data_IF_975511554933
#
_entry.id   IF_975511554933
#
_cell.length_a   1.000
_cell.length_b   1.000
_cell.length_c   1.000
_cell.angle_alpha   90.00
_cell.angle_beta   90.00
_cell.angle_gamma   90.00
#
_symmetry.space_group_name_H-M   'P 1'
#
loop_
_entity.id
_entity.type
_entity.pdbx_description
1 polymer ?
#
# COMPACT_ATOMS: atom_id res chain seq x y z
N UNK A 1 -15.25 -50.08 46.90
CA UNK A 1 -13.97 -49.52 46.80
C UNK A 1 -13.89 -48.25 46.40
N UNK A 2 -13.70 -47.18 47.42
CA UNK A 2 -14.05 -45.96 47.34
C UNK A 2 -12.96 -45.32 46.38
N UNK A 3 -13.22 -44.95 45.35
CA UNK A 3 -12.48 -44.31 44.43
C UNK A 3 -11.49 -43.04 44.98
N UNK A 4 -10.16 -42.87 44.59
CA UNK A 4 -9.60 -42.04 45.24
C UNK A 4 -9.45 -40.93 44.30
N UNK A 5 -10.47 -39.93 44.56
CA UNK A 5 -11.00 -39.02 43.84
C UNK A 5 -9.49 -37.70 44.15
N UNK A 6 -8.45 -37.88 43.48
CA UNK A 6 -7.59 -37.00 43.56
C UNK A 6 -7.98 -35.67 42.72
N UNK A 7 -8.76 -34.79 43.29
CA UNK A 7 -9.01 -33.38 43.07
C UNK A 7 -7.74 -33.11 43.65
N UNK A 8 -6.97 -32.48 42.28
CA UNK A 8 -5.76 -31.58 42.43
C UNK A 8 -6.15 -30.47 42.45
N UNK A 9 -6.14 -29.68 43.79
CA UNK A 9 -6.50 -28.54 44.24
C UNK A 9 -5.10 -27.79 43.85
N UNK A 10 -5.26 -27.36 42.70
CA UNK A 10 -4.28 -26.14 42.34
C UNK A 10 -4.59 -25.13 43.05
N UNK A 11 -4.00 -25.19 44.15
CA UNK A 11 -4.15 -23.76 45.15
C UNK A 11 -3.90 -22.22 44.29
N UNK A 12 -4.45 -21.57 45.21
CA UNK A 12 -4.70 -19.88 43.98
C UNK A 12 -3.19 -19.77 43.43
N UNK A 13 -2.02 -19.77 44.23
CA UNK A 13 -0.71 -20.06 43.36
C UNK A 13 0.00 -20.20 42.62
N UNK A 14 -1.15 -21.71 41.91
CA UNK A 14 -0.70 -22.54 40.51
C UNK A 14 -1.83 -21.94 39.07
N UNK A 15 -2.67 -21.45 39.82
CA UNK A 15 -3.57 -20.26 39.03
C UNK A 15 -3.00 -19.17 38.77
N UNK A 16 -2.47 -18.22 39.49
CA UNK A 16 -1.76 -17.24 39.27
C UNK A 16 -0.35 -17.36 38.71
N UNK A 17 0.49 -18.43 38.84
CA UNK A 17 1.77 -18.83 37.89
C UNK A 17 1.05 -18.69 36.33
N UNK A 18 0.43 -19.69 35.76
CA UNK A 18 -0.46 -20.05 34.88
C UNK A 18 -0.94 -18.61 34.52
N UNK A 19 -1.64 -17.63 35.19
CA UNK A 19 -2.08 -16.43 34.84
C UNK A 19 -1.23 -15.78 34.51
N UNK A 20 -0.09 -15.20 35.07
CA UNK A 20 1.35 -14.71 34.95
C UNK A 20 1.82 -15.23 33.56
N UNK A 21 2.01 -16.36 32.84
CA UNK A 21 2.42 -16.98 31.76
C UNK A 21 2.02 -16.82 30.70
N UNK A 22 0.60 -17.34 30.72
CA UNK A 22 -0.07 -16.41 29.81
C UNK A 22 -0.05 -15.39 29.47
N UNK A 23 -0.49 -14.15 30.50
CA UNK A 23 -0.11 -12.55 30.13
C UNK A 23 0.59 -12.60 29.57
N UNK A 24 1.96 -12.95 30.29
CA UNK A 24 3.23 -12.65 29.70
C UNK A 24 3.65 -13.26 28.07
N UNK A 25 2.95 -14.05 27.55
CA UNK A 25 3.13 -14.90 26.23
C UNK A 25 2.15 -14.03 25.43
N UNK A 26 0.78 -13.55 25.66
CA UNK A 26 0.23 -12.72 25.20
C UNK A 26 1.23 -11.78 24.79
N UNK A 27 1.29 -10.47 26.09
CA UNK A 27 2.13 -9.66 25.92
C UNK A 27 3.30 -9.31 24.80
N UNK A 28 4.11 -10.89 24.55
CA UNK A 28 5.50 -10.51 24.51
C UNK A 28 4.80 -11.01 22.76
N UNK A 29 4.25 -11.36 22.42
CA UNK A 29 3.71 -11.61 20.87
C UNK A 29 2.41 -10.76 20.06
N UNK A 30 1.62 -10.11 21.32
CA UNK A 30 0.61 -9.44 20.39
C UNK A 30 0.97 -7.70 20.53
N UNK A 31 2.13 -7.55 21.57
CA UNK A 31 2.37 -6.29 21.70
C UNK A 31 3.15 -5.52 21.02
N UNK A 32 3.21 -4.62 19.67
CA UNK A 32 3.75 -4.19 18.31
C UNK A 32 5.06 -2.89 18.71
N UNK A 33 4.56 -3.02 20.50
CA UNK A 33 6.49 -2.34 21.11
C UNK A 33 7.19 -3.12 20.90
N UNK A 34 6.98 -4.31 20.71
CA UNK A 34 8.51 -5.25 20.31
C UNK A 34 8.82 -5.43 19.05
N UNK A 35 8.12 -4.97 18.05
CA UNK A 35 8.65 -4.39 17.14
C UNK A 35 9.57 -3.51 16.55
N UNK A 36 10.37 -3.60 17.11
CA UNK A 36 11.19 -2.10 17.39
C UNK A 36 12.59 -2.33 16.66
N UNK A 37 12.83 -3.65 15.60
CA UNK A 37 13.68 -3.71 14.80
C UNK A 37 14.04 -5.39 14.26
N UNK A 38 14.79 -5.66 13.01
CA UNK A 38 14.45 -6.44 12.46
C UNK A 38 13.73 -6.85 11.57
N UNK A 39 13.79 -7.99 10.82
CA UNK A 39 12.41 -8.72 9.79
C UNK A 39 11.83 -9.03 10.48
N UNK A 40 10.56 -9.31 10.20
CA UNK A 40 9.76 -10.06 10.12
C UNK A 40 9.46 -10.86 9.41
N UNK A 41 9.30 -12.66 10.04
CA UNK A 41 9.25 -13.93 9.34
C UNK A 41 7.48 -13.28 8.21
N UNK A 42 7.59 -14.05 7.45
CA UNK A 42 6.32 -14.00 6.16
C UNK A 42 5.23 -14.70 7.41
N UNK A 43 5.12 -15.55 7.81
CA UNK A 43 4.18 -16.64 8.81
C UNK A 43 3.89 -15.99 10.19
N UNK A 44 4.21 -14.48 10.36
CA UNK A 44 3.96 -13.31 11.07
C UNK A 44 3.03 -12.15 10.27
N UNK A 45 2.75 -12.29 9.01
CA UNK A 45 2.50 -10.97 8.11
C UNK A 45 1.76 -11.55 6.97
N UNK A 46 0.85 -12.35 7.23
CA UNK A 46 -0.13 -13.18 6.09
C UNK A 46 -1.35 -12.71 6.39
N UNK A 47 -2.14 -12.68 5.36
CA UNK A 47 -3.78 -12.07 5.24
C UNK A 47 -3.77 -10.11 4.94
N UNK A 48 -4.93 -9.83 5.23
CA UNK A 48 -5.11 -8.45 5.27
C UNK A 48 -5.07 -7.58 6.31
N UNK A 49 -4.33 -6.39 6.41
CA UNK A 49 -3.57 -5.75 7.59
C UNK A 49 -4.34 -4.57 7.21
N UNK A 50 -5.86 -3.81 7.88
CA UNK A 50 -6.41 -2.84 7.36
C UNK A 50 -6.03 -1.77 8.20
N UNK A 51 -5.78 -2.00 9.55
CA UNK A 51 -5.46 -0.93 10.36
C UNK A 51 -4.32 -0.53 10.66
N UNK A 52 -3.45 -0.76 9.44
CA UNK A 52 -1.56 -0.06 9.53
C UNK A 52 -2.39 1.32 8.94
N UNK A 53 -1.62 2.35 9.92
CA UNK A 53 -1.96 3.99 10.05
C UNK A 53 -0.77 4.28 9.76
N UNK A 54 0.57 4.20 9.48
CA UNK A 54 1.63 4.37 9.22
C UNK A 54 2.98 3.29 8.74
N UNK A 55 3.34 3.61 7.68
CA UNK A 55 4.56 2.67 6.91
C UNK A 55 6.12 3.78 7.15
N UNK A 56 7.26 2.58 6.98
CA UNK A 56 8.38 3.64 6.31
C UNK A 56 8.80 4.00 4.61
N UNK A 57 9.69 3.33 4.16
CA UNK A 57 10.08 3.31 3.26
C UNK A 57 9.54 1.82 2.83
N UNK A 58 9.17 1.66 1.53
CA UNK A 58 8.81 0.18 0.66
C UNK A 58 9.22 0.21 -0.45
N UNK A 59 10.76 -0.19 -0.38
CA UNK A 59 11.73 -0.86 -1.59
C UNK A 59 11.16 -1.95 -2.41
N UNK A 60 10.33 -2.60 -2.14
CA UNK A 60 9.76 -3.54 -2.86
C UNK A 60 8.55 -3.97 -2.84
N UNK A 61 7.87 -4.88 -3.40
CA UNK A 61 6.95 -4.69 -3.34
C UNK A 61 5.55 -4.19 -4.14
N UNK A 62 4.13 -4.51 -3.94
CA UNK A 62 3.13 -3.80 -5.15
C UNK A 62 2.84 -3.13 -4.07
N UNK A 63 2.53 -1.79 -3.98
CA UNK A 63 1.56 -0.84 -3.77
C UNK A 63 0.27 -0.32 -4.70
N UNK A 64 -0.66 -0.68 -3.45
CA UNK A 64 -1.88 -1.04 -4.06
C UNK A 64 -2.90 0.56 -3.36
N UNK A 65 -2.12 1.32 -2.82
CA UNK A 65 -2.45 2.49 -1.79
C UNK A 65 -3.19 3.44 -3.36
N UNK A 66 -3.84 4.72 -3.09
CA UNK A 66 -4.35 5.73 -4.08
C UNK A 66 -3.07 6.34 -4.33
N UNK A 67 -3.79 6.89 -5.73
CA UNK A 67 -2.74 7.95 -6.55
C UNK A 67 -1.69 8.53 -6.11
N UNK A 68 -0.49 8.14 -6.05
CA UNK A 68 1.10 8.69 -5.72
C UNK A 68 0.48 9.94 -6.33
N UNK A 69 0.53 11.34 -5.77
CA UNK A 69 0.70 12.84 -5.92
C UNK A 69 1.91 13.00 -7.59
N UNK A 70 2.63 13.47 -8.04
CA UNK A 70 3.31 13.65 -9.03
C UNK A 70 4.49 14.39 -7.79
N UNK A 71 4.25 15.51 -7.08
CA UNK A 71 5.10 15.96 -6.06
C UNK A 71 5.54 14.78 -5.38
N UNK A 72 5.47 13.47 -5.12
CA UNK A 72 6.14 12.94 -4.68
C UNK A 72 6.19 11.54 -5.72
N UNK A 73 6.86 11.83 -6.64
CA UNK A 73 7.45 11.10 -7.84
C UNK A 73 6.28 10.16 -8.64
N UNK A 74 5.24 9.98 -8.12
CA UNK A 74 3.95 9.60 -9.19
C UNK A 74 3.59 10.03 -10.04
N UNK A 75 2.67 9.57 -11.02
CA UNK A 75 2.10 10.60 -12.47
C UNK A 75 0.50 11.17 -11.72
N UNK A 76 0.15 10.97 -9.92
CA UNK A 76 -1.15 11.74 -9.91
C UNK A 76 -2.44 11.13 -10.66
N UNK A 77 -2.74 10.31 -11.62
CA UNK A 77 -3.55 9.49 -12.10
C UNK A 77 -3.21 7.85 -11.92
N UNK A 78 -5.37 7.65 -11.51
CA UNK A 78 -5.45 6.26 -11.96
C UNK A 78 -5.30 5.13 -13.02
N UNK A 79 -5.12 5.76 -14.37
CA UNK A 79 -5.39 5.54 -15.79
C UNK A 79 -4.89 6.14 -16.72
N UNK A 80 -4.41 5.72 -17.87
CA UNK A 80 -4.23 6.86 -18.94
C UNK A 80 -5.30 6.28 -20.04
N UNK A 81 -5.58 7.12 -21.03
CA UNK A 81 -5.86 6.52 -22.58
C UNK A 81 -5.26 6.20 -22.84
N UNK A 82 -6.18 5.36 -23.45
CA UNK A 82 -5.56 3.65 -24.24
C UNK A 82 -4.81 4.34 -25.60
N UNK A 83 -3.47 4.10 -26.11
CA UNK A 83 -2.83 4.84 -27.23
C UNK A 83 -2.88 6.21 -26.86
N UNK A 84 -3.04 7.25 -25.84
CA UNK A 84 -2.67 8.48 -25.50
C UNK A 84 -1.32 8.46 -25.29
N UNK A 85 -0.55 9.82 -25.57
CA UNK A 85 0.39 9.96 -25.09
C UNK A 85 0.44 10.74 -23.49
N UNK A 86 1.41 10.35 -22.46
CA UNK A 86 1.37 11.54 -21.27
C UNK A 86 2.31 12.37 -21.13
N UNK A 87 1.93 13.39 -20.74
CA UNK A 87 2.21 14.78 -20.73
C UNK A 87 2.22 15.28 -19.25
N UNK A 88 2.78 16.36 -18.94
CA UNK A 88 3.06 17.23 -17.71
C UNK A 88 1.86 17.77 -17.80
N UNK A 89 1.34 18.36 -17.09
CA UNK A 89 0.17 19.63 -16.39
C UNK A 89 0.52 20.83 -16.12
N UNK A 90 1.89 20.65 -15.64
CA UNK A 90 2.85 21.84 -15.13
C UNK A 90 2.65 21.69 -13.12
N UNK A 91 3.73 22.29 -12.91
CA UNK A 91 4.38 21.82 -11.66
C UNK A 91 4.13 20.34 -10.82
N UNK A 92 3.48 20.27 -9.76
CA UNK A 92 2.94 18.99 -9.12
C UNK A 92 1.62 18.65 -9.10
N UNK A 93 0.75 18.99 -10.27
CA UNK A 93 -0.46 18.61 -11.49
C UNK A 93 -0.08 16.85 -11.38
N UNK A 94 -1.51 16.29 -11.79
CA UNK A 94 -1.43 15.07 -12.17
C UNK A 94 -0.54 14.98 -13.32
N UNK A 95 -0.51 13.83 -14.11
CA UNK A 95 0.04 13.85 -15.60
C UNK A 95 -1.07 13.77 -16.20
N UNK A 96 -1.50 14.75 -17.38
CA UNK A 96 -2.31 14.28 -18.18
C UNK A 96 -1.92 12.99 -19.70
N UNK A 97 -3.14 12.99 -20.23
CA UNK A 97 -2.81 11.85 -21.67
C UNK A 97 -3.83 12.69 -22.67
N UNK A 98 -3.30 12.52 -23.88
CA UNK A 98 -4.00 13.00 -24.88
C UNK A 98 -4.99 12.13 -25.08
N UNK A 99 -6.19 12.20 -26.02
CA UNK A 99 -6.78 11.46 -26.89
C UNK A 99 -5.64 10.25 -27.56
N UNK A 100 -6.16 9.20 -28.09
CA UNK A 100 -5.49 8.10 -28.99
C UNK A 100 -5.18 8.86 -29.79
N UNK A 101 -4.47 9.67 -31.25
CA UNK A 101 -4.68 9.59 -32.29
C UNK A 101 -5.55 8.79 -33.70
N UNK A 102 -6.34 9.13 -34.57
CA UNK A 102 -6.73 8.20 -35.72
C UNK A 102 -5.53 8.49 -36.84
N UNK A 103 -5.73 7.92 -37.92
CA UNK A 103 -5.12 7.56 -39.07
C UNK A 103 -4.49 8.78 -39.64
N UNK A 104 -3.43 9.01 -39.98
CA UNK A 104 -2.50 9.77 -40.62
C UNK A 104 -2.85 11.68 -39.59
N UNK A 105 -3.05 10.94 -38.19
CA UNK A 105 -2.57 12.21 -37.48
C UNK A 105 -0.82 12.07 -36.49
N UNK A 106 -0.74 13.45 -36.42
CA UNK A 106 0.62 13.57 -35.75
C UNK A 106 0.31 14.28 -34.50
N UNK A 107 1.28 14.39 -33.75
CA UNK A 107 1.46 14.88 -32.22
C UNK A 107 1.69 16.32 -32.53
N UNK A 108 1.01 17.07 -32.01
CA UNK A 108 1.37 18.72 -32.65
C UNK A 108 1.15 19.34 -31.03
N UNK A 109 1.55 21.12 -31.02
CA UNK A 109 1.18 22.07 -30.17
C UNK A 109 -0.34 22.67 -30.69
N UNK A 110 -1.09 22.45 -29.54
CA UNK A 110 -2.30 22.98 -29.18
C UNK A 110 -2.44 24.31 -28.31
N UNK A 111 -2.08 25.35 -28.24
CA UNK A 111 -1.88 26.44 -27.06
C UNK A 111 -0.88 26.16 -26.29
N UNK A 112 0.04 24.93 -26.57
CA UNK A 112 1.41 24.93 -25.51
C UNK A 112 0.47 23.38 -24.67
N UNK A 113 -0.65 22.66 -25.57
CA UNK A 113 -1.13 21.77 -25.35
C UNK A 113 -0.84 20.14 -26.24
N UNK A 114 -0.08 19.17 -25.75
CA UNK A 114 0.46 18.33 -27.04
C UNK A 114 -1.55 17.70 -27.53
N UNK A 115 -1.51 17.80 -28.46
CA UNK A 115 -2.80 16.84 -29.46
C UNK A 115 -2.49 16.47 -30.47
N UNK A 116 -3.05 15.16 -30.71
CA UNK A 116 -3.42 14.52 -32.01
C UNK A 116 -4.21 15.47 -32.80
N UNK A 117 -3.83 15.34 -34.55
CA UNK A 117 -4.37 15.82 -35.46
C UNK A 117 -4.04 16.16 -36.92
N UNK A 118 -4.43 16.44 -37.87
CA UNK A 118 -4.15 16.36 -39.21
C UNK A 118 -2.90 17.67 -39.39
N UNK A 119 -2.22 17.74 -40.01
CA UNK A 119 -1.37 18.76 -40.26
C UNK A 119 -2.45 19.41 -41.61
N UNK A 120 -2.51 20.77 -41.06
CA UNK A 120 -3.38 21.61 -41.94
C UNK A 120 -2.47 22.08 -43.17
N UNK A 121 -0.84 22.29 -42.90
CA UNK A 121 -0.16 23.26 -43.90
C UNK A 121 0.22 24.36 -43.77
N UNK A 122 -0.76 25.11 -42.27
CA UNK A 122 -0.60 26.26 -41.82
C UNK A 122 -1.50 27.44 -42.81
N UNK A 123 -1.83 28.73 -41.87
CA UNK A 123 -2.55 29.70 -42.88
C UNK A 123 -0.74 30.78 -42.58
N UNK A 124 0.01 30.78 -43.51
CA UNK A 124 1.32 31.63 -42.93
C UNK A 124 0.83 33.40 -43.14
#
# INVERSE_FOLDING_TARGET
TAGNNYAVSIGTAGNNYVNTVNTFIFQTFANASNITSGVLPSGRLSGSYTGITGVGTISTGTWQGSTVNVAYGGTGITSATLNGVVFGSGGSGALQVTAAGTDGQVLQSNQGVPQFAMLDGGVF
#
